data_IF_255877390684
#
_entry.id   IF_255877390684
#
_cell.length_a   1.000
_cell.length_b   1.000
_cell.length_c   1.000
_cell.angle_alpha   90.00
_cell.angle_beta   90.00
_cell.angle_gamma   90.00
#
_symmetry.space_group_name_H-M   'P 1'
#
loop_
_entity.id
_entity.type
_entity.pdbx_description
1 polymer ?
#
# COMPACT_ATOMS: atom_id res chain seq x y z
N UNK A 1 -14.59 -25.56 -9.84
CA UNK A 1 -13.51 -24.69 -9.20
C UNK A 1 -13.00 -23.58 -9.50
N UNK A 2 -13.16 -22.97 -8.36
CA UNK A 2 -13.23 -21.50 -8.21
C UNK A 2 -11.69 -21.56 -7.61
N UNK A 3 -10.43 -21.43 -8.48
CA UNK A 3 -9.26 -21.25 -8.25
C UNK A 3 -8.73 -20.04 -8.78
N UNK A 4 -8.86 -19.09 -7.48
CA UNK A 4 -8.05 -17.56 -7.20
C UNK A 4 -7.76 -16.95 -8.18
N UNK A 5 -8.65 -16.11 -8.57
CA UNK A 5 -8.22 -14.24 -8.80
C UNK A 5 -7.58 -13.96 -7.30
N UNK A 6 -7.54 -14.31 -6.12
CA UNK A 6 -7.15 -13.97 -4.89
C UNK A 6 -5.69 -14.10 -4.35
N UNK A 7 -5.01 -15.12 -4.77
CA UNK A 7 -3.83 -15.39 -4.76
C UNK A 7 -2.87 -14.52 -5.12
N UNK A 8 -3.30 -14.14 -6.40
CA UNK A 8 -1.99 -12.85 -7.51
C UNK A 8 -2.38 -11.48 -6.57
N UNK A 9 -2.99 -10.97 -6.15
CA UNK A 9 -3.51 -10.11 -5.44
C UNK A 9 -3.07 -9.48 -4.31
N UNK A 10 -2.73 -10.57 -3.57
CA UNK A 10 -1.91 -10.94 -2.02
C UNK A 10 -0.58 -10.52 -2.47
N UNK A 11 0.36 -11.38 -3.52
CA UNK A 11 1.66 -11.07 -3.38
C UNK A 11 1.84 -10.13 -4.45
N UNK A 12 1.37 -9.84 -4.80
CA UNK A 12 1.64 -7.86 -5.71
C UNK A 12 1.59 -6.69 -4.93
N UNK A 13 0.93 -7.19 -3.96
CA UNK A 13 0.56 -5.96 -2.82
C UNK A 13 2.00 -5.35 -1.61
N UNK A 14 2.58 -6.41 -1.98
CA UNK A 14 3.61 -5.38 -0.71
C UNK A 14 5.01 -5.16 -1.78
N UNK A 15 5.05 -5.98 -3.22
CA UNK A 15 6.19 -6.09 -4.02
C UNK A 15 6.26 -4.96 -4.86
N UNK A 16 5.43 -3.81 -4.81
CA UNK A 16 5.38 -2.42 -5.63
C UNK A 16 6.24 -1.39 -5.01
N UNK A 17 6.00 -1.35 -3.43
CA UNK A 17 7.03 -0.45 -2.80
C UNK A 17 8.65 -1.10 -2.70
N UNK A 18 8.64 -2.06 -2.67
CA UNK A 18 10.32 -2.85 -2.57
C UNK A 18 10.41 -2.51 -3.98
N UNK A 19 10.06 -2.59 -4.87
CA UNK A 19 10.73 -1.73 -6.34
C UNK A 19 10.77 -0.37 -6.75
N UNK A 20 10.35 0.33 -5.82
CA UNK A 20 10.62 1.50 -6.03
C UNK A 20 12.18 1.77 -4.80
N UNK A 21 13.34 1.98 -5.74
CA UNK A 21 14.69 2.36 -4.92
C UNK A 21 14.67 3.69 -3.76
N UNK A 22 13.64 4.60 -3.88
CA UNK A 22 13.96 5.80 -3.02
C UNK A 22 13.11 5.35 -1.54
N UNK A 23 12.14 4.78 -2.32
CA UNK A 23 11.16 4.23 -0.84
C UNK A 23 11.68 3.02 0.12
N UNK A 24 12.74 2.60 -1.07
CA UNK A 24 13.35 1.12 -0.04
C UNK A 24 14.58 1.99 0.75
N UNK A 25 15.46 2.70 -0.10
CA UNK A 25 16.64 3.96 0.50
C UNK A 25 16.19 4.54 1.75
N UNK A 26 14.97 5.40 2.22
CA UNK A 26 14.44 5.86 3.28
C UNK A 26 13.72 4.90 3.73
N UNK A 27 13.68 3.76 3.94
CA UNK A 27 13.56 2.66 4.91
C UNK A 27 14.41 2.17 5.66
N UNK A 28 15.52 2.22 4.50
CA UNK A 28 16.98 1.37 5.07
C UNK A 28 17.29 2.27 5.89
N UNK A 29 17.30 3.81 5.40
CA UNK A 29 17.60 4.65 6.50
C UNK A 29 17.72 4.91 7.93
N UNK A 30 16.14 4.68 7.78
CA UNK A 30 15.00 4.30 9.15
C UNK A 30 15.73 3.83 9.97
N UNK A 31 15.35 2.31 9.28
CA UNK A 31 15.96 1.27 10.36
C UNK A 31 17.76 1.24 10.75
N UNK A 32 18.32 1.95 9.80
CA UNK A 32 19.88 2.59 10.44
C UNK A 32 19.74 3.56 11.57
N UNK A 33 19.43 4.15 11.35
CA UNK A 33 18.62 5.16 12.51
C UNK A 33 18.48 4.69 13.86
N UNK A 34 17.25 3.81 13.56
CA UNK A 34 16.48 3.47 14.53
C UNK A 34 17.15 2.38 15.50
N UNK A 35 18.31 1.67 14.60
CA UNK A 35 19.32 1.05 15.62
C UNK A 35 20.30 1.24 16.42
N UNK A 36 20.71 2.71 16.30
CA UNK A 36 21.61 3.40 16.76
C UNK A 36 20.59 3.78 18.39
N UNK A 37 19.65 3.45 18.73
CA UNK A 37 18.96 3.89 20.13
C UNK A 37 19.09 2.80 21.15
N UNK A 38 19.69 3.35 22.27
CA UNK A 38 20.54 2.10 23.08
C UNK A 38 19.37 1.40 24.18
N UNK A 39 17.98 2.06 24.12
CA UNK A 39 16.98 1.73 24.94
C UNK A 39 16.22 0.91 23.91
N UNK A 40 16.42 -0.36 24.01
CA UNK A 40 15.56 -1.22 23.54
C UNK A 40 14.10 -1.30 23.55
N UNK A 41 13.34 -0.87 24.46
CA UNK A 41 12.05 -0.70 24.33
C UNK A 41 11.79 0.86 23.82
N UNK A 42 12.34 1.50 23.89
CA UNK A 42 12.04 2.70 22.77
C UNK A 42 11.78 2.69 21.55
N UNK A 43 13.63 1.83 21.02
CA UNK A 43 13.80 1.23 19.91
C UNK A 43 12.34 0.32 19.12
N UNK A 44 11.78 -0.84 19.85
CA UNK A 44 10.90 -1.39 19.36
C UNK A 44 9.66 -0.88 19.14
N UNK A 45 9.27 0.60 19.98
CA UNK A 45 8.48 0.80 19.93
C UNK A 45 8.61 2.04 18.75
N UNK A 46 9.64 2.34 18.43
CA UNK A 46 9.39 3.40 17.15
C UNK A 46 8.87 2.37 16.24
N UNK A 47 9.87 1.55 15.97
CA UNK A 47 9.82 0.53 14.90
C UNK A 47 8.65 0.15 14.89
N UNK A 48 7.73 -0.24 15.57
CA UNK A 48 6.91 -0.73 15.52
C UNK A 48 5.65 0.61 15.06
N UNK A 49 5.42 1.28 15.77
CA UNK A 49 5.33 3.04 15.56
C UNK A 49 5.19 3.19 13.75
N UNK A 50 6.27 3.10 12.97
CA UNK A 50 6.72 3.41 12.04
C UNK A 50 6.25 2.34 10.96
N UNK A 51 5.99 0.71 11.07
CA UNK A 51 5.14 -0.28 10.51
C UNK A 51 4.20 -0.12 10.57
N UNK A 52 3.07 0.30 11.40
CA UNK A 52 2.12 1.06 11.74
C UNK A 52 1.96 1.87 10.34
N UNK A 53 2.31 2.87 11.05
CA UNK A 53 2.21 4.14 9.77
C UNK A 53 2.26 3.73 8.70
N UNK A 54 3.36 2.85 7.99
CA UNK A 54 3.55 2.57 6.51
C UNK A 54 2.36 1.39 6.54
N UNK A 55 1.60 0.62 7.17
CA UNK A 55 0.52 -0.67 6.64
C UNK A 55 -0.41 0.85 6.74
N UNK A 56 -1.12 1.42 7.37
CA UNK A 56 -2.00 2.52 7.45
C UNK A 56 -2.24 3.70 5.75
N UNK A 57 -0.80 4.01 5.61
CA UNK A 57 -0.98 4.57 4.43
C UNK A 57 -0.97 3.72 3.24
N UNK A 58 -0.89 2.30 3.29
CA UNK A 58 -1.09 1.20 2.35
C UNK A 58 -2.60 1.43 2.05
N UNK A 59 -2.82 1.04 3.22
CA UNK A 59 -4.38 0.91 3.06
C UNK A 59 -5.41 2.30 2.38
N UNK A 60 -4.76 3.36 3.38
CA UNK A 60 -5.13 4.53 2.47
C UNK A 60 -5.25 4.51 0.88
N UNK A 61 -3.68 4.21 0.50
CA UNK A 61 -3.68 4.51 -0.97
C UNK A 61 -4.86 3.84 -1.46
N UNK A 62 -4.65 2.53 -1.28
CA UNK A 62 -5.31 1.23 -1.77
C UNK A 62 -6.73 1.90 -2.06
N UNK A 63 -7.43 2.10 -0.99
CA UNK A 63 -8.70 3.03 -1.38
C UNK A 63 -9.08 4.13 -1.97
N UNK A 64 -7.81 5.11 -2.25
CA UNK A 64 -8.11 6.17 -2.92
C UNK A 64 -8.00 5.57 -4.30
N UNK A 65 -7.23 5.20 -4.92
CA UNK A 65 -7.21 4.51 -5.83
C UNK A 65 -8.03 3.69 -6.62
N UNK A 66 -9.00 2.70 -5.50
CA UNK A 66 -10.49 2.37 -5.50
C UNK A 66 -11.05 3.11 -6.49
N UNK A 67 -11.44 4.05 -5.74
CA UNK A 67 -12.09 5.13 -5.74
C UNK A 67 -12.28 5.97 -6.78
N UNK A 68 -10.42 6.57 -7.15
CA UNK A 68 -10.87 7.27 -8.30
C UNK A 68 -11.28 5.84 -9.43
N UNK A 69 -10.24 4.79 -9.92
CA UNK A 69 -10.63 3.75 -10.84
C UNK A 69 -12.33 3.97 -11.16
N UNK A 70 -13.56 3.41 -9.75
CA UNK A 70 -14.65 3.56 -10.10
C UNK A 70 -15.28 4.86 -10.50
N UNK A 71 -14.46 5.95 -9.66
CA UNK A 71 -15.02 6.72 -10.38
C UNK A 71 -14.96 7.01 -12.04
N UNK A 72 -13.89 7.08 -12.26
CA UNK A 72 -13.78 7.16 -13.61
C UNK A 72 -14.21 5.50 -14.92
N UNK A 73 -14.31 4.53 -14.28
CA UNK A 73 -15.36 3.64 -14.64
C UNK A 73 -16.93 4.16 -14.49
N UNK A 74 -17.13 4.69 -13.69
CA UNK A 74 -18.80 5.01 -14.28
C UNK A 74 -18.55 6.45 -15.23
N UNK A 75 -17.71 7.49 -14.98
CA UNK A 75 -18.02 8.12 -15.97
C UNK A 75 -17.65 7.90 -17.35
N UNK A 76 -17.04 6.75 -18.02
CA UNK A 76 -16.88 5.98 -18.67
C UNK A 76 -18.10 5.24 -19.21
N UNK A 77 -19.21 4.71 -18.55
CA UNK A 77 -19.91 4.26 -18.82
C UNK A 77 -21.07 4.98 -19.31
N UNK A 78 -21.18 6.19 -18.50
CA UNK A 78 -22.15 6.86 -19.02
C UNK A 78 -21.79 8.25 -20.74
N UNK A 79 -20.77 8.02 -20.44
CA UNK A 79 -20.25 8.63 -22.02
C UNK A 79 -20.31 7.39 -23.04
N UNK A 80 -20.30 6.53 -22.85
CA UNK A 80 -20.38 5.56 -23.93
C UNK A 80 -21.70 4.86 -23.52
N UNK A 81 -22.91 5.36 -23.32
CA UNK A 81 -24.26 5.22 -24.15
C UNK A 81 -25.05 4.55 -23.46
N UNK A 82 -24.51 3.27 -22.60
CA UNK A 82 -25.23 2.37 -22.16
C UNK A 82 -26.39 2.34 -21.14
N UNK A 83 -27.22 3.19 -21.59
CA UNK A 83 -28.73 3.17 -21.17
C UNK A 83 -29.43 2.44 -21.27
N UNK A 84 -29.49 0.99 -20.52
CA UNK A 84 -30.22 -0.58 -20.52
C UNK A 84 -31.67 0.57 -19.75
N UNK A 85 -32.95 0.23 -20.63
CA UNK A 85 -34.23 0.34 -20.71
C UNK A 85 -34.47 -1.10 -19.24
#
# INVERSE_FOLDING_TARGET
>A
MKYSVNKFYEIEKEKWKFKNEEYVLEIAKFFDKASQIKDQELQESIIVQMLKCDRLLTELSEKMFQECYMHGLRKAKRIKGYTFF
#
